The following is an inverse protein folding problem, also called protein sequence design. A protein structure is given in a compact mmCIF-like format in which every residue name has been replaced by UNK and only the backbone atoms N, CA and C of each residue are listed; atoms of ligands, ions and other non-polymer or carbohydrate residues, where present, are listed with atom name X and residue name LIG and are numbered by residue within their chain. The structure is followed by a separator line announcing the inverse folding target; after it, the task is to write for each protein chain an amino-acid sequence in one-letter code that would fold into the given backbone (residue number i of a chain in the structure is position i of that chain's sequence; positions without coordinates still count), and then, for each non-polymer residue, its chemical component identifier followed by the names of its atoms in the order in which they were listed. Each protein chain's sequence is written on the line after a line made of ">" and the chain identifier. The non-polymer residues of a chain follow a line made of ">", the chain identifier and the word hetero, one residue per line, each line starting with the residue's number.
data_IF_297309884677
#
_entry.id   IF_297309884677
#
_cell.length_a   1.000
_cell.length_b   1.000
_cell.length_c   1.000
_cell.angle_alpha   90.00
_cell.angle_beta   90.00
_cell.angle_gamma   90.00
#
_symmetry.space_group_name_H-M   'P 1'
#
loop_
_entity.id
_entity.type
_entity.pdbx_description
1 polymer ?
#
# COMPACT_ATOMS: atom_id res chain seq x y z
N UNK A 1 21.75 1.87 -3.26
CA UNK A 1 21.57 0.81 -4.29
C UNK A 1 20.90 -0.41 -3.66
N UNK A 2 19.62 -0.57 -3.85
CA UNK A 2 18.92 -1.74 -3.26
C UNK A 2 17.46 -1.38 -2.99
N UNK A 3 16.86 -0.60 -3.85
CA UNK A 3 15.44 -0.21 -3.64
C UNK A 3 14.57 -1.47 -3.59
N UNK A 4 13.41 -1.39 -3.00
CA UNK A 4 12.53 -2.59 -2.93
C UNK A 4 11.71 -2.70 -4.22
N UNK A 5 11.24 -3.87 -4.53
CA UNK A 5 10.44 -4.04 -5.78
C UNK A 5 8.95 -4.02 -5.42
N UNK A 6 8.17 -3.26 -6.14
CA UNK A 6 6.71 -3.19 -5.83
C UNK A 6 5.91 -3.02 -7.12
N UNK A 7 4.61 -3.09 -7.01
CA UNK A 7 3.74 -2.92 -8.20
C UNK A 7 2.33 -2.56 -7.74
N UNK A 8 1.69 -1.64 -8.40
CA UNK A 8 0.31 -1.24 -7.97
C UNK A 8 -0.70 -1.65 -9.04
N UNK A 9 -1.75 -2.32 -8.65
CA UNK A 9 -2.79 -2.74 -9.63
C UNK A 9 -4.16 -2.30 -9.13
N UNK A 10 -5.12 -2.17 -10.01
CA UNK A 10 -6.48 -1.76 -9.57
C UNK A 10 -7.16 -2.95 -8.90
N UNK A 11 -6.58 -3.44 -7.85
CA UNK A 11 -7.16 -4.60 -7.13
C UNK A 11 -8.66 -4.38 -6.92
N UNK A 12 -9.34 -5.35 -6.37
CA UNK A 12 -10.81 -5.20 -6.14
C UNK A 12 -11.12 -3.78 -5.67
N UNK A 13 -12.35 -3.37 -5.77
CA UNK A 13 -12.72 -1.99 -5.32
C UNK A 13 -14.23 -1.92 -5.09
N UNK A 14 -14.74 -0.75 -4.83
CA UNK A 14 -16.21 -0.61 -4.59
C UNK A 14 -16.66 0.79 -5.02
N UNK A 15 -17.85 1.17 -4.66
CA UNK A 15 -18.35 2.52 -5.05
C UNK A 15 -17.99 3.53 -3.96
N UNK A 16 -18.22 3.19 -2.72
CA UNK A 16 -17.89 4.13 -1.61
C UNK A 16 -16.41 4.02 -1.27
N UNK A 17 -15.80 2.90 -1.55
CA UNK A 17 -14.35 2.73 -1.24
C UNK A 17 -13.70 1.88 -2.32
N UNK A 18 -12.41 2.02 -2.51
CA UNK A 18 -11.72 1.20 -3.54
C UNK A 18 -10.57 0.43 -2.90
N UNK A 19 -10.13 -0.63 -3.52
CA UNK A 19 -9.01 -1.42 -2.94
C UNK A 19 -7.89 -1.56 -3.97
N UNK A 20 -6.78 -2.12 -3.58
CA UNK A 20 -5.65 -2.29 -4.53
C UNK A 20 -4.85 -3.54 -4.15
N UNK A 21 -4.16 -4.11 -5.09
CA UNK A 21 -3.35 -5.32 -4.80
C UNK A 21 -1.90 -5.05 -5.19
N UNK A 22 -1.09 -4.63 -4.25
CA UNK A 22 0.34 -4.35 -4.57
C UNK A 22 1.13 -5.66 -4.61
N UNK A 23 2.11 -5.74 -5.47
CA UNK A 23 2.92 -6.99 -5.55
C UNK A 23 4.40 -6.66 -5.33
N UNK A 24 5.11 -7.51 -4.64
CA UNK A 24 6.55 -7.25 -4.39
C UNK A 24 7.38 -8.37 -5.02
N UNK A 25 8.62 -8.09 -5.35
CA UNK A 25 9.47 -9.14 -5.97
C UNK A 25 10.42 -9.72 -4.92
N UNK A 26 11.39 -8.95 -4.49
CA UNK A 26 12.34 -9.46 -3.47
C UNK A 26 12.54 -8.40 -2.39
N UNK A 27 11.47 -7.80 -1.93
CA UNK A 27 11.61 -6.76 -0.87
C UNK A 27 11.64 -7.42 0.50
N UNK A 28 12.42 -8.46 0.66
CA UNK A 28 12.49 -9.14 1.98
C UNK A 28 12.48 -8.09 3.09
N UNK A 29 13.12 -6.98 2.86
CA UNK A 29 13.14 -5.91 3.89
C UNK A 29 12.05 -4.89 3.58
N UNK A 30 10.89 -5.05 4.15
CA UNK A 30 9.78 -4.10 3.88
C UNK A 30 10.07 -2.74 4.50
N UNK A 31 10.04 -1.71 3.70
CA UNK A 31 10.31 -0.34 4.21
C UNK A 31 9.73 0.68 3.23
N UNK A 32 8.65 0.33 2.57
CA UNK A 32 8.04 1.27 1.59
C UNK A 32 7.22 2.32 2.32
N UNK A 33 6.93 3.40 1.65
CA UNK A 33 6.10 4.46 2.26
C UNK A 33 4.92 4.77 1.34
N UNK A 34 3.74 4.37 1.71
CA UNK A 34 2.56 4.63 0.84
C UNK A 34 2.09 6.07 1.04
N UNK A 35 1.71 6.74 -0.02
CA UNK A 35 1.25 8.15 0.11
C UNK A 35 -0.21 8.25 -0.33
N UNK A 36 -1.11 8.41 0.60
CA UNK A 36 -2.54 8.52 0.24
C UNK A 36 -2.77 9.80 -0.57
N UNK A 37 -4.01 10.18 -0.77
CA UNK A 37 -4.30 11.41 -1.55
C UNK A 37 -5.10 12.38 -0.68
N UNK A 38 -4.54 12.80 0.42
CA UNK A 38 -5.27 13.75 1.31
C UNK A 38 -6.71 13.28 1.50
N UNK A 39 -6.98 12.57 2.56
CA UNK A 39 -8.37 12.08 2.80
C UNK A 39 -8.39 10.55 2.75
N UNK A 40 -8.07 9.98 1.63
CA UNK A 40 -8.07 8.49 1.52
C UNK A 40 -7.40 7.89 2.76
N UNK A 41 -8.14 7.18 3.57
CA UNK A 41 -7.54 6.58 4.79
C UNK A 41 -7.55 5.05 4.66
N UNK A 42 -6.73 4.38 5.42
CA UNK A 42 -6.69 2.89 5.34
C UNK A 42 -7.79 2.29 6.21
N UNK A 43 -8.48 1.30 5.71
CA UNK A 43 -9.57 0.68 6.52
C UNK A 43 -9.12 -0.70 7.00
N UNK A 44 -8.50 -1.47 6.15
CA UNK A 44 -8.03 -2.82 6.57
C UNK A 44 -7.02 -3.35 5.55
N UNK A 45 -6.22 -4.31 5.94
CA UNK A 45 -5.21 -4.87 5.00
C UNK A 45 -4.99 -6.35 5.30
N UNK A 46 -4.27 -7.04 4.46
CA UNK A 46 -4.02 -8.49 4.71
C UNK A 46 -2.79 -8.94 3.92
N UNK A 47 -2.12 -9.96 4.38
CA UNK A 47 -0.92 -10.45 3.65
C UNK A 47 0.27 -9.52 3.93
N UNK A 48 0.26 -8.84 5.04
CA UNK A 48 1.38 -7.92 5.37
C UNK A 48 0.95 -6.96 6.47
N UNK A 49 1.88 -6.24 7.04
CA UNK A 49 1.51 -5.28 8.12
C UNK A 49 1.78 -3.85 7.65
N UNK A 50 1.05 -2.90 8.16
CA UNK A 50 1.27 -1.48 7.74
C UNK A 50 1.39 -0.59 8.97
N UNK A 51 2.10 0.49 8.86
CA UNK A 51 2.26 1.41 10.03
C UNK A 51 1.60 2.75 9.71
N UNK A 52 0.66 3.16 10.53
CA UNK A 52 -0.03 4.46 10.27
C UNK A 52 -1.40 4.20 9.65
N UNK A 53 -2.17 5.23 9.44
CA UNK A 53 -3.52 5.04 8.84
C UNK A 53 -3.98 6.33 8.17
N UNK A 54 -3.06 7.18 7.80
CA UNK A 54 -3.44 8.46 7.15
C UNK A 54 -2.22 9.38 7.05
N UNK A 55 -1.70 9.57 5.88
CA UNK A 55 -0.51 10.45 5.72
C UNK A 55 0.65 9.65 5.12
N UNK A 56 1.47 9.06 5.94
CA UNK A 56 2.61 8.27 5.41
C UNK A 56 2.69 6.93 6.16
N UNK A 57 2.37 5.85 5.50
CA UNK A 57 2.43 4.53 6.17
C UNK A 57 3.59 3.71 5.59
N UNK A 58 4.01 2.69 6.27
CA UNK A 58 5.14 1.86 5.75
C UNK A 58 4.80 0.38 5.91
N UNK A 59 5.26 -0.45 5.01
CA UNK A 59 4.96 -1.91 5.12
C UNK A 59 5.94 -2.56 6.10
N UNK A 60 5.54 -3.64 6.72
CA UNK A 60 6.45 -4.33 7.68
C UNK A 60 6.33 -5.84 7.49
N UNK A 61 7.40 -6.53 7.81
CA UNK A 61 7.46 -8.00 7.68
C UNK A 61 6.72 -8.66 8.85
N UNK A 62 6.22 -9.85 8.64
CA UNK A 62 5.49 -10.55 9.74
C UNK A 62 5.61 -12.06 9.54
N UNK A 63 6.60 -12.50 8.80
CA UNK A 63 6.77 -13.96 8.57
C UNK A 63 7.19 -14.20 7.12
N UNK A 64 6.47 -13.65 6.19
CA UNK A 64 6.82 -13.85 4.76
C UNK A 64 5.64 -13.45 3.88
N UNK A 65 5.78 -12.41 3.10
CA UNK A 65 4.67 -11.97 2.22
C UNK A 65 5.15 -10.85 1.29
N UNK A 66 4.87 -10.96 0.03
CA UNK A 66 5.32 -9.91 -0.93
C UNK A 66 4.09 -9.27 -1.59
N UNK A 67 2.95 -9.89 -1.48
CA UNK A 67 1.73 -9.31 -2.10
C UNK A 67 0.72 -8.97 -1.00
N UNK A 68 0.41 -7.71 -0.83
CA UNK A 68 -0.56 -7.33 0.23
C UNK A 68 -1.61 -6.38 -0.35
N UNK A 69 -2.83 -6.50 0.09
CA UNK A 69 -3.91 -5.60 -0.43
C UNK A 69 -4.38 -4.68 0.69
N UNK A 70 -4.89 -3.53 0.35
CA UNK A 70 -5.37 -2.59 1.40
C UNK A 70 -6.59 -1.82 0.89
N UNK A 71 -7.46 -1.42 1.78
CA UNK A 71 -8.67 -0.67 1.35
C UNK A 71 -8.36 0.83 1.33
N UNK A 72 -9.25 1.62 0.81
CA UNK A 72 -9.01 3.09 0.75
C UNK A 72 -10.34 3.83 0.60
N UNK A 73 -10.75 4.55 1.60
CA UNK A 73 -12.03 5.29 1.51
C UNK A 73 -11.88 6.45 0.51
N UNK A 74 -12.88 6.71 -0.28
CA UNK A 74 -12.79 7.82 -1.27
C UNK A 74 -13.81 8.90 -0.92
N UNK A 75 -15.07 8.55 -0.94
CA UNK A 75 -16.12 9.56 -0.61
C UNK A 75 -15.79 10.89 -1.30
N UNK A 76 -15.13 10.83 -2.43
CA UNK A 76 -14.78 12.09 -3.15
C UNK A 76 -13.27 12.16 -3.36
N UNK A 77 -12.62 11.03 -3.47
CA UNK A 77 -11.14 11.04 -3.68
C UNK A 77 -10.85 11.10 -5.18
N UNK A 78 -9.76 10.52 -5.61
CA UNK A 78 -9.43 10.54 -7.06
C UNK A 78 -8.24 9.62 -7.33
N UNK A 79 -7.11 10.17 -7.71
CA UNK A 79 -5.92 9.32 -7.99
C UNK A 79 -5.78 8.25 -6.91
N UNK A 80 -5.53 7.03 -7.31
CA UNK A 80 -5.38 5.94 -6.31
C UNK A 80 -4.04 6.09 -5.59
N UNK A 81 -3.90 5.38 -4.50
CA UNK A 81 -2.67 5.41 -3.68
C UNK A 81 -1.59 4.54 -4.32
N UNK A 82 -0.39 4.59 -3.80
CA UNK A 82 0.71 3.77 -4.38
C UNK A 82 1.78 3.51 -3.32
N UNK A 83 2.54 2.46 -3.48
CA UNK A 83 3.61 2.16 -2.48
C UNK A 83 4.96 2.62 -3.02
N UNK A 84 5.74 3.27 -2.21
CA UNK A 84 7.07 3.76 -2.68
C UNK A 84 8.17 2.75 -2.34
N UNK A 85 9.18 2.69 -3.16
CA UNK A 85 10.31 1.75 -2.91
C UNK A 85 11.53 2.21 -3.71
N UNK A 86 12.12 3.31 -3.33
CA UNK A 86 13.32 3.81 -4.06
C UNK A 86 14.48 3.98 -3.08
N UNK A 87 15.66 4.21 -3.59
CA UNK A 87 16.83 4.40 -2.69
C UNK A 87 17.38 5.81 -2.85
N UNK A 88 17.14 6.66 -1.90
CA UNK A 88 17.64 8.06 -1.99
C UNK A 88 16.47 9.04 -1.90
#
# INVERSE_FOLDING_TARGET
>A
TGSCSVSAVRGEEWADRFNVTYSVSGSSSWVVTLGLNGGQSVQSSWNAALTGSSGTVTARPNGSGNSFGVTFYKNGSSATPGATCATG
#
